data_IF_845304687190
#
_entry.id   IF_845304687190
#
_cell.length_a   1.000
_cell.length_b   1.000
_cell.length_c   1.000
_cell.angle_alpha   90.00
_cell.angle_beta   90.00
_cell.angle_gamma   90.00
#
_symmetry.space_group_name_H-M   'P 1'
#
loop_
_entity.id
_entity.type
_entity.pdbx_description
1 polymer ?
#
# COMPACT_ATOMS: atom_id res chain seq x y z
N UNK A 1 5.83 -23.34 4.91
CA UNK A 1 4.95 -22.52 4.71
C UNK A 1 4.14 -21.94 5.31
N UNK A 2 3.78 -20.86 5.72
CA UNK A 2 2.62 -20.29 6.78
C UNK A 2 1.75 -19.61 6.18
N UNK A 3 0.54 -18.91 5.72
CA UNK A 3 -0.06 -18.25 5.28
C UNK A 3 -1.33 -17.40 6.46
N UNK A 4 -0.93 -16.44 6.16
CA UNK A 4 -1.87 -15.51 7.31
C UNK A 4 -2.31 -14.22 6.89
N UNK A 5 -4.14 -14.28 7.08
CA UNK A 5 -4.33 -12.83 6.13
C UNK A 5 -4.31 -11.93 7.28
N UNK A 6 -3.91 -10.76 6.97
CA UNK A 6 -3.45 -9.46 7.82
C UNK A 6 -4.45 -8.11 7.20
N UNK A 7 -4.43 -7.37 8.34
CA UNK A 7 -4.50 -5.91 7.52
C UNK A 7 -3.75 -4.90 8.25
N UNK A 8 -2.65 -3.97 7.51
CA UNK A 8 -2.49 -2.58 8.43
C UNK A 8 -2.94 -1.12 7.77
N UNK A 9 -3.66 -0.91 8.74
CA UNK A 9 -3.59 0.62 8.76
C UNK A 9 -2.83 1.60 8.43
N UNK A 10 -3.47 2.92 7.67
CA UNK A 10 -2.14 3.88 7.22
C UNK A 10 -3.17 5.47 7.42
N UNK A 11 -2.29 6.44 7.84
CA UNK A 11 -2.00 7.58 7.43
C UNK A 11 -1.53 8.72 6.96
N UNK A 12 -1.54 9.12 6.28
CA UNK A 12 -0.55 10.06 5.01
C UNK A 12 -0.89 11.18 6.05
N UNK A 13 -0.27 11.72 7.25
CA UNK A 13 0.23 12.75 8.12
C UNK A 13 1.10 13.64 7.40
N UNK A 14 1.26 13.53 5.97
CA UNK A 14 2.56 14.51 5.51
C UNK A 14 2.51 14.90 3.56
N UNK A 15 2.52 15.66 2.43
CA UNK A 15 2.65 15.82 1.64
C UNK A 15 3.70 15.04 1.14
N UNK A 16 4.69 14.30 1.83
CA UNK A 16 5.58 13.56 1.18
C UNK A 16 5.34 12.20 0.90
N UNK A 17 6.57 11.64 0.20
CA UNK A 17 5.97 10.57 -0.02
C UNK A 17 6.32 9.71 1.33
N UNK A 18 5.22 8.40 1.92
CA UNK A 18 5.36 8.14 2.76
C UNK A 18 5.79 6.16 2.29
N UNK A 19 6.37 5.47 2.95
CA UNK A 19 6.42 4.05 2.91
C UNK A 19 5.50 3.37 3.79
N UNK A 20 4.65 3.23 2.94
CA UNK A 20 3.06 2.46 4.28
C UNK A 20 3.01 1.44 4.08
N UNK A 21 4.14 0.44 3.27
CA UNK A 21 3.90 -1.04 3.93
C UNK A 21 5.53 -1.75 3.10
N UNK A 22 5.90 -2.69 4.03
CA UNK A 22 7.62 -3.36 3.72
C UNK A 22 6.89 -4.72 3.88
N UNK A 23 6.97 -5.53 2.47
CA UNK A 23 7.40 -6.89 2.96
C UNK A 23 8.37 -7.53 3.31
N UNK A 24 7.89 -8.20 4.13
CA UNK A 24 9.47 -9.17 5.33
C UNK A 24 10.27 -9.84 4.13
N UNK A 25 11.53 -9.77 4.57
CA UNK A 25 12.53 -10.30 3.88
C UNK A 25 12.62 -11.69 3.27
N UNK A 26 11.45 -12.46 4.36
CA UNK A 26 11.56 -14.08 4.10
C UNK A 26 9.83 -13.86 3.87
N UNK A 27 9.20 -13.64 3.07
CA UNK A 27 7.96 -14.01 2.72
C UNK A 27 7.51 -12.87 1.31
N UNK A 28 6.69 -13.35 1.22
CA UNK A 28 5.70 -12.89 -0.12
C UNK A 28 4.23 -12.04 0.15
N UNK A 29 4.26 -11.17 0.09
CA UNK A 29 2.99 -11.06 0.27
C UNK A 29 1.68 -10.21 -0.52
N UNK A 30 0.86 -10.31 -0.59
CA UNK A 30 -0.20 -10.80 -1.40
C UNK A 30 -1.34 -9.41 -1.25
N UNK A 31 -1.20 -8.11 -1.73
CA UNK A 31 -2.65 -7.34 -1.14
C UNK A 31 -3.72 -7.48 -1.61
N UNK A 32 -4.79 -7.56 -1.25
CA UNK A 32 -5.99 -7.83 -1.72
C UNK A 32 -6.78 -7.03 -1.54
N UNK A 33 -6.25 -5.65 -0.95
CA UNK A 33 -7.81 -4.71 -1.04
C UNK A 33 -7.08 -3.55 -0.45
N UNK A 34 -6.73 -2.48 -0.79
CA UNK A 34 -6.09 -1.04 -0.42
C UNK A 34 -7.66 -0.11 -0.51
N UNK A 35 -8.02 0.12 0.68
CA UNK A 35 -9.39 0.75 0.81
C UNK A 35 -8.89 2.04 1.47
N UNK A 36 -8.87 3.60 1.34
CA UNK A 36 -8.87 4.38 1.69
C UNK A 36 -10.14 5.58 1.44
N UNK A 37 -9.67 6.39 2.50
CA UNK A 37 -10.90 7.54 2.70
C UNK A 37 -10.15 8.59 2.80
N UNK A 38 -11.18 9.76 1.51
CA UNK A 38 -10.30 11.49 2.04
C UNK A 38 -11.44 11.90 2.96
N UNK A 39 -10.95 12.32 3.90
CA UNK A 39 -11.98 12.90 5.19
C UNK A 39 -12.31 14.30 4.75
N UNK A 40 -11.87 14.96 3.91
CA UNK A 40 -11.70 16.69 3.51
C UNK A 40 -12.85 16.56 3.02
N UNK A 41 -13.49 18.27 2.81
CA UNK A 41 -14.08 18.71 1.80
C UNK A 41 -13.35 18.55 0.48
N UNK A 42 -12.33 19.00 0.23
CA UNK A 42 -12.05 19.14 -1.18
C UNK A 42 -11.58 17.87 -1.79
N UNK A 43 -10.96 18.21 -3.19
CA UNK A 43 -10.58 17.06 -3.67
C UNK A 43 -8.80 16.76 -3.38
N UNK A 44 -8.39 15.43 -3.00
CA UNK A 44 -6.76 15.18 -2.69
C UNK A 44 -6.14 14.50 -3.35
N UNK A 45 -5.10 15.03 -3.89
CA UNK A 45 -4.39 13.85 -5.33
C UNK A 45 -3.77 12.81 -4.36
N UNK A 46 -3.96 12.08 -4.78
CA UNK A 46 -3.19 10.24 -4.39
C UNK A 46 -2.35 9.78 -5.18
N UNK A 47 -1.17 9.58 -4.98
CA UNK A 47 -0.03 8.76 -5.91
C UNK A 47 0.42 7.40 -5.11
N UNK A 48 0.42 6.39 -5.67
CA UNK A 48 0.87 5.22 -4.96
C UNK A 48 1.65 4.42 -5.89
N UNK A 49 2.78 4.13 -5.38
CA UNK A 49 4.30 3.22 -5.77
C UNK A 49 4.61 2.33 -5.11
N UNK A 50 4.92 1.70 -5.73
CA UNK A 50 5.78 0.55 -5.73
C UNK A 50 7.18 -0.06 -6.01
N UNK A 51 7.96 0.30 -5.05
CA UNK A 51 9.67 -0.16 -4.96
C UNK A 51 9.98 -1.68 -5.19
N UNK A 52 10.22 -1.85 -6.77
CA UNK A 52 10.74 -3.16 -6.74
C UNK A 52 12.20 -3.17 -6.31
N UNK A 53 12.55 -4.06 -4.96
CA UNK A 53 13.80 -3.83 -4.66
C UNK A 53 14.62 -4.63 -5.20
N UNK A 54 14.78 -5.80 -6.12
CA UNK A 54 14.89 -6.76 -6.62
C UNK A 54 15.60 -5.42 -8.33
N UNK A 55 14.94 -4.56 -8.54
CA UNK A 55 15.00 -4.20 -9.88
C UNK A 55 15.52 -2.98 -9.30
N UNK A 56 15.58 -2.50 -8.30
CA UNK A 56 16.40 -1.22 -7.61
C UNK A 56 15.45 -0.07 -8.35
N UNK A 57 13.96 -0.25 -8.40
CA UNK A 57 13.50 0.84 -9.16
C UNK A 57 11.89 1.10 -8.67
N UNK A 58 11.39 2.21 -8.25
CA UNK A 58 10.02 2.51 -8.57
C UNK A 58 9.31 2.76 -9.34
N UNK A 59 7.69 2.39 -9.20
CA UNK A 59 6.74 2.55 -10.30
C UNK A 59 5.39 3.30 -9.49
N UNK A 60 4.95 4.04 -10.22
CA UNK A 60 3.68 4.25 -10.08
C UNK A 60 2.76 3.32 -10.73
N UNK A 61 1.70 3.02 -9.38
CA UNK A 61 1.15 2.15 -9.85
C UNK A 61 -0.88 2.87 -9.60
N UNK A 62 -0.72 4.06 -9.44
CA UNK A 62 -2.05 4.93 -9.16
C UNK A 62 -1.85 6.26 -9.32
N UNK A 63 -2.67 7.00 -9.70
CA UNK A 63 -2.29 8.58 -9.69
C UNK A 63 -3.83 9.31 -9.78
N UNK A 64 -4.56 9.13 -8.69
CA UNK A 64 -5.77 10.08 -9.17
C UNK A 64 -6.16 11.28 -8.52
N UNK A 65 -7.31 11.92 -8.39
CA UNK A 65 -7.80 12.52 -7.77
C UNK A 65 -8.79 11.91 -7.08
N UNK A 66 -8.83 12.50 -5.15
CA UNK A 66 -10.03 11.54 -4.99
C UNK A 66 -11.04 12.51 -4.26
N UNK A 67 -11.77 12.37 -4.34
CA UNK A 67 -13.32 13.34 -4.41
C UNK A 67 -13.60 13.56 -2.86
N UNK A 68 -14.14 14.59 -2.38
CA UNK A 68 -13.98 15.18 -1.09
C UNK A 68 -14.85 14.09 -0.50
N UNK A 69 -14.50 13.70 0.86
CA UNK A 69 -15.47 12.69 1.32
C UNK A 69 -15.87 11.77 1.22
N UNK A 70 -15.22 10.83 0.16
CA UNK A 70 -15.03 9.22 -1.03
C UNK A 70 -13.99 8.13 -0.33
N UNK A 71 -15.02 7.34 0.05
CA UNK A 71 -14.06 6.03 -0.05
C UNK A 71 -13.67 5.34 -1.46
N UNK A 72 -12.46 4.76 -1.77
CA UNK A 72 -12.16 4.54 -2.01
C UNK A 72 -11.09 3.06 -2.38
N UNK A 73 -11.05 1.66 -3.22
CA UNK A 73 -10.73 1.05 -3.57
C UNK A 73 -9.57 1.24 -4.58
N UNK A 74 -8.21 1.29 -4.11
CA UNK A 74 -7.49 1.73 -5.24
C UNK A 74 -6.59 0.60 -5.73
N UNK A 75 -6.59 -0.47 -6.05
CA UNK A 75 -6.38 -1.79 -6.69
C UNK A 75 -8.00 -3.21 -7.21
N UNK A 76 -7.55 -3.11 -8.73
CA UNK A 76 -8.62 -3.48 -8.87
C UNK A 76 -8.64 -5.41 -8.88
N UNK A 77 -6.99 -5.21 -8.27
CA UNK A 77 -6.93 -7.20 -8.84
C UNK A 77 -5.64 -7.41 -7.53
N UNK A 78 -5.13 -8.27 -7.48
CA UNK A 78 -4.08 -8.85 -6.15
C UNK A 78 -2.66 -8.16 -6.73
N UNK A 79 -1.82 -7.39 -6.07
CA UNK A 79 -1.14 -6.94 -6.40
C UNK A 79 0.27 -7.51 -4.92
N UNK A 80 1.05 -8.20 -5.87
CA UNK A 80 2.14 -8.81 -5.35
C UNK A 80 3.54 -7.93 -4.63
N UNK A 81 3.93 -8.45 -3.65
CA UNK A 81 5.07 -7.59 -3.05
C UNK A 81 5.95 -8.60 -3.14
N UNK A 82 7.08 -8.74 -3.66
CA UNK A 82 8.07 -9.80 -3.13
C UNK A 82 8.96 -9.58 -1.98
N UNK A 83 9.67 -10.48 -1.48
CA UNK A 83 10.26 -9.77 -0.49
C UNK A 83 11.24 -8.20 -0.25
N UNK A 84 10.79 -7.28 0.53
CA UNK A 84 11.59 -6.52 0.63
C UNK A 84 10.56 -5.31 -0.29
N UNK A 85 9.92 -5.67 -0.96
CA UNK A 85 9.45 -4.31 -1.49
C UNK A 85 8.91 -3.29 -0.61
N UNK A 86 8.50 -2.05 -1.48
CA UNK A 86 7.77 -1.42 -0.42
C UNK A 86 6.74 -0.87 -1.16
N UNK A 87 5.20 -0.66 -0.83
CA UNK A 87 4.26 0.31 -1.40
C UNK A 87 4.75 1.46 -0.53
N UNK A 88 4.52 2.69 -0.98
CA UNK A 88 4.43 3.87 -0.91
C UNK A 88 3.26 4.93 -0.94
N UNK A 89 3.58 5.95 -0.29
CA UNK A 89 1.97 6.61 -1.15
C UNK A 89 2.54 8.06 -1.23
N UNK A 90 1.85 9.05 -1.99
CA UNK A 90 2.05 10.08 -2.12
C UNK A 90 0.90 11.23 -1.64
N UNK A 91 0.30 12.34 -0.59
CA UNK A 91 -1.35 12.65 -1.13
C UNK A 91 -0.80 14.34 -0.99
N UNK A 92 -1.33 14.90 -1.48
CA UNK A 92 -1.40 16.41 -2.34
C UNK A 92 -1.60 17.27 -0.73
N UNK A 93 -2.28 16.60 0.55
CA UNK A 93 -2.75 16.90 1.27
C UNK A 93 -2.36 16.52 2.48
N UNK A 94 -1.76 16.62 3.68
CA UNK A 94 -1.73 16.16 5.23
C UNK A 94 -3.15 15.48 5.46
N UNK A 95 -2.78 14.58 6.27
CA UNK A 95 -3.99 14.34 7.71
C UNK A 95 -5.26 14.17 6.94
N UNK A 96 -5.47 14.18 5.84
CA UNK A 96 -7.01 13.47 5.25
C UNK A 96 -7.11 12.63 4.37
N UNK A 97 -6.06 11.67 3.99
CA UNK A 97 -6.39 10.75 3.30
C UNK A 97 -5.47 9.47 4.75
N UNK A 98 -6.94 8.50 4.62
CA UNK A 98 -6.49 7.24 5.62
C UNK A 98 -7.16 6.09 5.04
N UNK A 99 -6.42 5.10 5.59
CA UNK A 99 -7.26 3.77 4.87
C UNK A 99 -7.00 2.07 5.37
N UNK A 100 -6.87 1.29 4.75
CA UNK A 100 -6.91 -0.54 5.64
C UNK A 100 -6.15 -0.82 4.38
N UNK A 101 -4.94 -1.33 4.39
CA UNK A 101 -4.60 -2.57 3.48
C UNK A 101 -4.67 -3.88 4.23
N UNK A 102 -5.35 -4.55 3.50
CA UNK A 102 -5.87 -6.33 3.39
C UNK A 102 -4.57 -6.96 2.88
N UNK A 103 -4.29 -8.40 3.65
CA UNK A 103 -3.21 -9.07 2.81
C UNK A 103 -3.10 -10.11 3.14
N UNK A 104 -2.62 -10.91 2.13
CA UNK A 104 -2.27 -12.30 2.69
C UNK A 104 -0.70 -11.99 2.79
N UNK A 105 -0.08 -12.66 4.15
CA UNK A 105 1.68 -12.95 4.23
C UNK A 105 1.73 -14.26 4.17
N UNK A 106 2.41 -14.42 3.28
CA UNK A 106 3.45 -16.22 2.48
C UNK A 106 4.11 -16.05 3.55
N UNK A 107 4.21 -16.22 4.65
CA UNK A 107 5.65 -16.60 5.24
C UNK A 107 6.49 -17.93 4.72
N UNK A 108 7.70 -17.49 3.85
CA UNK A 108 8.83 -18.67 3.47
C UNK A 108 9.79 -18.86 3.92
N UNK A 109 9.83 -18.07 5.84
CA UNK A 109 11.02 -18.43 6.26
C UNK A 109 11.33 -20.14 6.55
N UNK A 110 10.42 -20.76 6.50
CA UNK A 110 10.45 -22.56 7.09
C UNK A 110 10.50 -23.30 5.67
N UNK A 111 10.69 -22.65 4.79
CA UNK A 111 11.23 -23.98 3.14
C UNK A 111 12.12 -24.15 3.36
N UNK A 112 13.04 -23.61 4.03
CA UNK A 112 14.45 -24.33 3.83
C UNK A 112 14.66 -25.17 5.39
N UNK A 113 13.90 -24.98 5.88
CA UNK A 113 14.24 -26.03 7.07
C UNK A 113 13.72 -27.42 7.59
#
# INVERSE_FOLDING_TARGET
MTIRYKNQGLNLNSTGTISVFTAPSDATVLIKQIQINNGSSGVVNLSVQVTDTSATSTFRIFNEQVAAATTKDIINHTLVLEASDILKMTAGTADEIQGIISYALIDRSQENG
#
